data_IF_743142518087
#
_entry.id   IF_743142518087
#
_cell.length_a   1.000
_cell.length_b   1.000
_cell.length_c   1.000
_cell.angle_alpha   90.00
_cell.angle_beta   90.00
_cell.angle_gamma   90.00
#
_symmetry.space_group_name_H-M   'P 1'
#
loop_
_entity.id
_entity.type
_entity.pdbx_description
1 polymer ?
#
# COMPACT_ATOMS: atom_id res chain seq x y z
N UNK A 1 3.12 40.64 -1.97
CA UNK A 1 3.00 39.96 -0.66
C UNK A 1 2.58 38.38 -1.43
N UNK A 2 3.15 37.22 -1.98
CA UNK A 2 2.77 36.52 -2.50
C UNK A 2 2.77 34.93 -1.27
N UNK A 3 1.71 34.18 -1.37
CA UNK A 3 1.78 33.25 -0.83
C UNK A 3 2.35 32.29 -1.11
N UNK A 4 2.98 31.23 -0.70
CA UNK A 4 3.64 29.98 -1.25
C UNK A 4 2.80 28.50 -2.06
N UNK A 5 2.74 28.44 -3.20
CA UNK A 5 2.26 27.35 -3.25
C UNK A 5 3.40 26.24 -2.83
N UNK A 6 2.75 25.33 -2.01
CA UNK A 6 3.14 23.98 -1.54
C UNK A 6 1.96 22.99 -0.87
N UNK A 7 1.21 22.45 -2.20
CA UNK A 7 0.43 21.34 -2.01
C UNK A 7 0.16 20.87 -3.24
N UNK A 8 1.26 20.04 -3.82
CA UNK A 8 1.21 19.42 -4.93
C UNK A 8 2.14 18.03 -4.57
N UNK A 9 2.22 17.43 -3.58
CA UNK A 9 2.68 15.88 -3.73
C UNK A 9 2.14 15.11 -2.37
N UNK A 10 0.83 14.36 -2.66
CA UNK A 10 0.65 13.30 -2.03
C UNK A 10 -0.79 12.34 -2.31
N UNK A 11 -0.07 11.85 -3.45
CA UNK A 11 -0.56 10.34 -4.14
C UNK A 11 0.27 9.82 -5.19
N UNK A 12 1.01 8.64 -4.73
CA UNK A 12 1.35 7.22 -4.78
C UNK A 12 1.54 6.51 -3.89
N UNK A 13 1.90 6.83 -2.44
CA UNK A 13 2.59 6.06 -1.91
C UNK A 13 1.92 5.07 -1.25
N UNK A 14 0.07 4.72 -1.59
CA UNK A 14 -0.88 4.02 -0.37
C UNK A 14 -0.57 2.55 -1.28
N UNK A 15 -0.20 2.42 -2.44
CA UNK A 15 0.22 0.53 -3.07
C UNK A 15 1.23 0.06 -2.81
N UNK A 16 2.39 0.63 -2.37
CA UNK A 16 3.57 0.20 -1.75
C UNK A 16 4.09 -0.36 -0.66
N UNK A 17 2.73 0.16 0.19
CA UNK A 17 3.41 0.08 1.94
C UNK A 17 2.50 -1.51 2.53
N UNK A 18 1.83 -2.04 1.53
CA UNK A 18 1.01 -3.21 1.74
C UNK A 18 1.87 -4.68 2.03
N UNK A 19 2.62 -4.54 0.92
CA UNK A 19 3.98 -5.81 0.87
C UNK A 19 4.84 -6.20 1.26
N UNK A 20 4.87 -4.97 2.31
CA UNK A 20 6.39 -5.24 3.24
C UNK A 20 6.29 -5.91 4.68
N UNK A 21 4.85 -6.06 4.98
CA UNK A 21 4.34 -6.36 6.61
C UNK A 21 4.54 -7.71 6.56
N UNK A 22 4.72 -8.66 5.37
CA UNK A 22 4.41 -10.15 5.37
C UNK A 22 5.65 -10.60 5.66
N UNK A 23 7.48 -9.75 5.35
CA UNK A 23 8.66 -10.22 5.49
C UNK A 23 9.29 -10.26 6.82
N UNK A 24 8.29 -10.32 7.86
CA UNK A 24 9.06 -10.64 9.09
C UNK A 24 9.46 -11.75 9.53
N UNK A 25 10.87 -12.45 9.64
CA UNK A 25 11.03 -13.84 9.82
C UNK A 25 10.37 -14.03 11.38
N UNK A 26 9.12 -15.00 11.62
CA UNK A 26 8.69 -15.29 12.72
C UNK A 26 10.09 -16.06 13.41
N UNK A 27 10.82 -16.03 14.13
CA UNK A 27 11.35 -17.24 14.58
C UNK A 27 9.90 -18.12 15.33
N UNK A 28 9.79 -18.53 14.75
CA UNK A 28 8.39 -19.63 15.55
C UNK A 28 9.03 -20.71 16.28
N UNK A 29 9.34 -20.80 17.84
CA UNK A 29 9.98 -22.13 18.18
C UNK A 29 8.75 -23.60 17.87
N UNK A 30 9.60 -23.84 16.47
CA UNK A 30 8.65 -25.13 15.73
C UNK A 30 8.73 -26.17 16.87
N UNK A 31 8.14 -26.59 17.59
CA UNK A 31 8.15 -28.35 17.78
C UNK A 31 8.18 -29.35 16.67
N UNK A 32 9.22 -30.06 16.97
CA UNK A 32 9.17 -30.93 16.00
C UNK A 32 8.24 -31.68 16.03
N UNK A 33 7.00 -32.25 14.79
CA UNK A 33 6.15 -33.83 15.02
C UNK A 33 7.03 -34.74 14.84
N UNK A 34 6.31 -35.67 15.57
CA UNK A 34 6.71 -37.10 15.41
C UNK A 34 6.60 -37.45 14.58
N UNK A 35 7.43 -38.61 13.99
CA UNK A 35 7.07 -39.20 12.37
C UNK A 35 5.52 -40.06 12.79
N UNK A 36 4.84 -40.62 14.04
CA UNK A 36 3.69 -41.14 14.44
C UNK A 36 2.45 -40.18 13.96
N UNK A 37 3.01 -38.82 14.45
CA UNK A 37 2.21 -37.73 14.43
C UNK A 37 2.03 -36.96 12.50
N UNK A 38 3.00 -37.53 12.02
CA UNK A 38 3.19 -37.18 10.33
C UNK A 38 2.43 -37.87 9.86
N UNK A 39 2.91 -39.62 10.03
CA UNK A 39 2.57 -40.80 9.36
C UNK A 39 0.51 -40.52 9.63
N UNK A 40 -0.15 -40.21 10.67
CA UNK A 40 -1.40 -40.03 10.99
C UNK A 40 -2.12 -38.47 10.05
N UNK A 41 -1.41 -37.99 9.14
CA UNK A 41 -2.02 -36.82 8.36
C UNK A 41 -1.81 -37.59 7.38
N UNK A 42 -3.46 -38.16 6.42
CA UNK A 42 -3.93 -38.72 5.51
C UNK A 42 -3.29 -37.32 4.53
N UNK A 43 -2.61 -37.55 3.27
CA UNK A 43 -1.98 -37.25 2.66
C UNK A 43 -2.85 -36.13 1.67
N UNK A 44 -4.27 -35.75 2.02
CA UNK A 44 -5.20 -34.94 1.51
C UNK A 44 -5.15 -33.89 2.38
N UNK A 45 -4.95 -33.42 3.39
CA UNK A 45 -5.45 -32.84 4.45
C UNK A 45 -4.45 -31.66 4.82
N UNK A 46 -4.79 -30.48 4.03
CA UNK A 46 -3.70 -29.37 4.16
C UNK A 46 -3.49 -29.24 5.44
N UNK A 47 -2.30 -28.14 5.33
CA UNK A 47 -1.81 -27.98 6.61
C UNK A 47 -2.68 -26.29 7.52
N UNK A 48 -3.12 -26.68 8.39
CA UNK A 48 -3.48 -25.03 9.46
C UNK A 48 -2.28 -24.87 9.92
N UNK A 49 -2.08 -23.89 9.89
CA UNK A 49 -1.44 -22.92 11.25
C UNK A 49 -2.36 -21.82 12.13
N UNK A 50 -2.62 -21.93 12.93
CA UNK A 50 -3.23 -20.75 13.60
C UNK A 50 -2.29 -20.22 15.03
N UNK A 51 -1.91 -18.70 14.63
CA UNK A 51 -1.19 -17.86 15.39
C UNK A 51 -1.45 -16.67 15.93
N UNK A 52 -1.66 -16.64 17.08
CA UNK A 52 -1.84 -15.77 18.11
C UNK A 52 -0.50 -14.78 18.34
N UNK A 53 -0.28 -13.82 17.20
CA UNK A 53 0.52 -13.17 17.39
C UNK A 53 0.68 -11.30 18.00
N UNK A 54 1.31 -11.51 18.88
CA UNK A 54 2.01 -10.44 19.20
C UNK A 54 3.27 -9.60 19.49
N UNK A 55 3.51 -8.37 19.02
CA UNK A 55 5.10 -7.65 19.00
C UNK A 55 5.01 -6.75 19.32
N UNK A 56 5.80 -6.20 20.40
CA UNK A 56 6.44 -4.87 20.74
C UNK A 56 7.42 -4.78 20.59
N UNK A 57 8.15 -3.49 20.50
CA UNK A 57 9.40 -3.10 20.22
C UNK A 57 9.32 -1.40 21.00
N UNK A 58 9.96 -0.95 22.09
CA UNK A 58 9.79 0.36 22.67
C UNK A 58 10.76 1.37 21.42
N UNK A 59 11.52 1.03 20.82
CA UNK A 59 12.27 1.83 19.27
C UNK A 59 12.48 0.80 18.26
N UNK A 60 12.07 1.17 17.40
CA UNK A 60 12.73 0.71 16.04
C UNK A 60 13.43 2.10 15.41
N UNK A 61 14.39 1.97 14.88
CA UNK A 61 15.12 2.93 14.80
C UNK A 61 15.97 2.50 13.45
N UNK A 62 16.13 3.43 12.17
CA UNK A 62 16.70 3.09 10.60
C UNK A 62 17.78 4.38 11.05
N UNK A 63 19.05 4.30 10.67
CA UNK A 63 19.82 5.08 10.75
C UNK A 63 20.73 4.84 9.32
N UNK A 64 21.25 5.94 8.72
CA UNK A 64 21.80 6.21 7.84
C UNK A 64 22.50 7.41 7.68
N UNK A 65 23.63 7.67 7.66
CA UNK A 65 25.03 8.54 7.28
C UNK A 65 24.47 9.82 8.72
N UNK A 66 24.29 9.46 9.82
CA UNK A 66 24.50 10.19 10.93
C UNK A 66 23.02 11.10 11.13
N UNK A 67 22.09 10.77 10.34
CA UNK A 67 20.59 10.72 10.32
C UNK A 67 19.52 9.25 10.79
N UNK A 68 18.68 9.90 11.42
CA UNK A 68 17.93 8.81 12.16
C UNK A 68 16.56 8.87 12.18
N UNK A 69 15.64 8.54 12.16
CA UNK A 69 13.89 7.58 12.09
C UNK A 69 13.87 7.11 13.23
N UNK A 70 13.25 7.22 14.26
CA UNK A 70 12.82 6.82 15.35
C UNK A 70 11.25 6.56 15.27
N UNK A 71 10.85 5.16 15.43
CA UNK A 71 10.00 5.12 15.43
C UNK A 71 9.22 4.42 16.91
N UNK A 72 8.98 5.34 17.71
CA UNK A 72 8.89 4.65 19.41
C UNK A 72 7.41 3.81 19.18
N UNK A 73 7.67 2.68 20.26
CA UNK A 73 6.27 2.34 20.85
C UNK A 73 5.46 1.47 19.66
N UNK A 74 6.17 0.86 18.74
CA UNK A 74 5.71 -0.06 17.96
C UNK A 74 5.18 -1.03 18.42
N UNK A 75 4.29 -1.70 17.86
CA UNK A 75 2.83 -2.84 18.34
C UNK A 75 2.14 -3.36 17.03
N UNK A 76 2.40 -4.64 17.37
CA UNK A 76 1.25 -5.49 16.50
C UNK A 76 0.28 -6.68 17.94
N UNK A 77 -0.53 -6.48 17.50
CA UNK A 77 -1.77 -6.71 18.50
C UNK A 77 -3.10 -6.85 18.19
N UNK A 78 -3.81 -7.39 19.47
CA UNK A 78 -5.20 -7.33 18.74
C UNK A 78 -5.25 -5.57 19.17
N UNK A 79 -6.71 -5.29 18.13
CA UNK A 79 -6.89 -3.83 18.40
C UNK A 79 -8.26 -3.69 19.11
N UNK A 80 -8.41 -4.95 19.62
CA UNK A 80 -10.23 -4.63 20.92
C UNK A 80 -9.41 -4.88 22.63
N UNK A 81 -7.99 -5.65 22.43
CA UNK A 81 -7.41 -5.73 23.56
C UNK A 81 -6.24 -5.35 23.35
N UNK A 82 -5.56 -4.46 23.98
CA UNK A 82 -4.55 -3.36 23.94
C UNK A 82 -3.40 -4.48 24.20
N UNK A 83 -3.33 -5.39 25.36
CA UNK A 83 -2.34 -6.23 25.72
C UNK A 83 -2.57 -7.91 24.99
N UNK A 84 -3.58 -7.69 24.18
CA UNK A 84 -3.92 -9.04 23.52
C UNK A 84 -3.18 -9.10 22.29
N UNK A 85 -3.01 -10.29 21.69
CA UNK A 85 -2.85 -10.88 20.30
C UNK A 85 -3.80 -10.95 19.80
N UNK A 86 -3.07 -10.98 18.15
CA UNK A 86 -4.19 -10.94 17.13
C UNK A 86 -4.18 -12.37 16.89
N UNK A 87 -5.47 -12.83 16.51
CA UNK A 87 -5.36 -14.04 15.62
C UNK A 87 -5.07 -14.19 14.18
N UNK A 88 -4.25 -15.01 13.67
CA UNK A 88 -4.31 -15.68 12.42
C UNK A 88 -4.49 -17.09 12.22
N UNK A 89 -5.04 -17.15 11.18
CA UNK A 89 -4.98 -18.67 10.62
C UNK A 89 -4.61 -18.76 9.57
N UNK A 90 -3.76 -19.63 8.66
CA UNK A 90 -3.01 -19.62 7.32
C UNK A 90 -3.73 -20.95 7.58
N UNK A 91 -4.06 -21.51 6.28
CA UNK A 91 -4.35 -22.87 5.71
C UNK A 91 -3.73 -23.21 4.27
N UNK A 92 -2.83 -24.08 3.97
CA UNK A 92 -2.78 -24.84 3.12
C UNK A 92 -2.78 -25.41 2.31
N UNK A 93 -3.27 -25.72 1.15
CA UNK A 93 -3.63 -26.98 0.51
C UNK A 93 -3.09 -27.09 -0.93
N UNK A 94 -2.83 -28.26 -1.09
CA UNK A 94 -2.27 -28.94 -2.71
C UNK A 94 -3.56 -29.67 -3.06
N UNK A 95 -4.07 -29.00 -4.09
CA UNK A 95 -5.43 -29.60 -5.06
C UNK A 95 -4.73 -30.77 -5.96
N UNK A 96 -5.90 -31.53 -6.37
CA UNK A 96 -5.77 -32.55 -7.22
C UNK A 96 -4.79 -32.42 -8.29
N UNK A 97 -5.14 -30.76 -9.09
CA UNK A 97 -3.98 -30.32 -10.14
C UNK A 97 -2.78 -29.57 -10.15
N UNK A 98 -2.79 -29.62 -8.81
CA UNK A 98 -1.43 -29.55 -8.19
C UNK A 98 -0.84 -27.91 -8.23
N UNK A 99 -2.38 -27.43 -8.06
CA UNK A 99 -2.15 -25.89 -7.15
C UNK A 99 -2.05 -25.73 -5.96
N UNK A 100 -1.60 -24.74 -5.28
CA UNK A 100 -1.40 -24.38 -4.00
C UNK A 100 -2.55 -23.37 -3.94
N UNK A 101 -3.07 -23.75 -3.02
CA UNK A 101 -3.94 -22.83 -1.96
C UNK A 101 -4.21 -22.41 -0.88
N UNK A 102 -3.87 -21.45 -0.49
CA UNK A 102 -3.20 -20.49 0.58
C UNK A 102 -4.87 -19.41 1.51
N UNK A 103 -5.46 -20.02 2.30
CA UNK A 103 -6.14 -19.24 3.02
C UNK A 103 -5.87 -18.93 4.12
N UNK A 104 -6.18 -16.98 4.42
CA UNK A 104 -5.98 -16.81 5.34
C UNK A 104 -6.87 -15.95 5.79
N UNK A 105 -6.61 -15.60 7.05
CA UNK A 105 -7.70 -15.16 8.47
C UNK A 105 -6.94 -14.46 9.43
N UNK A 106 -7.01 -12.88 9.39
CA UNK A 106 -6.44 -12.15 10.25
C UNK A 106 -7.98 -11.35 10.90
N UNK A 107 -8.07 -11.19 12.75
CA UNK A 107 -9.05 -10.80 13.05
C UNK A 107 -8.28 -9.79 13.89
N UNK A 108 -9.16 -8.87 14.36
CA UNK A 108 -9.07 -7.87 15.22
C UNK A 108 -7.31 -7.39 15.56
N UNK A 109 -6.51 -7.09 14.42
CA UNK A 109 -5.29 -6.86 14.05
C UNK A 109 -5.14 -5.20 14.45
N UNK A 110 -4.31 -4.76 15.22
CA UNK A 110 -3.62 -3.66 15.47
C UNK A 110 -1.72 -3.38 14.90
N UNK A 111 -1.62 -2.53 14.02
CA UNK A 111 -0.43 -1.88 13.76
C UNK A 111 -0.08 -0.67 14.67
N UNK A 112 0.57 -0.25 15.30
CA UNK A 112 0.73 0.92 15.83
C UNK A 112 2.22 1.31 16.07
N UNK A 113 2.63 2.65 15.74
CA UNK A 113 4.18 3.34 16.22
C UNK A 113 3.32 4.66 16.80
N UNK A 114 3.75 4.64 18.29
CA UNK A 114 3.14 5.43 19.25
C UNK A 114 3.85 6.78 18.93
N UNK A 115 4.93 7.04 18.47
CA UNK A 115 5.68 8.16 18.18
C UNK A 115 6.32 8.14 16.87
N UNK A 116 6.53 9.03 15.99
CA UNK A 116 7.84 9.03 14.90
C UNK A 116 8.04 9.91 15.44
N UNK A 117 9.54 10.04 14.89
CA UNK A 117 10.59 11.16 15.19
C UNK A 117 11.88 10.95 14.18
N UNK A 118 12.32 12.10 13.85
CA UNK A 118 13.41 12.65 13.49
C UNK A 118 14.68 12.95 14.28
N UNK A 119 16.07 12.13 14.10
CA UNK A 119 16.63 12.49 14.79
C UNK A 119 17.58 13.76 14.12
N UNK A 120 18.12 14.66 15.03
CA UNK A 120 18.69 15.84 14.73
C UNK A 120 17.98 17.06 14.61
N UNK A 121 16.72 16.49 15.34
CA UNK A 121 15.90 17.62 16.40
C UNK A 121 15.18 17.26 17.36
N UNK A 122 16.07 16.87 18.41
CA UNK A 122 15.57 16.39 19.21
C UNK A 122 14.43 16.86 19.94
N UNK A 123 13.33 16.22 20.13
CA UNK A 123 11.95 16.52 20.76
C UNK A 123 10.88 16.59 20.04
N UNK A 124 11.44 16.93 18.32
CA UNK A 124 10.47 17.48 17.52
C UNK A 124 9.48 15.74 17.24
N UNK A 125 8.77 15.27 17.54
CA UNK A 125 7.57 13.88 17.31
C UNK A 125 6.77 15.02 16.31
N UNK A 126 6.30 13.85 14.95
CA UNK A 126 5.70 13.75 13.81
C UNK A 126 4.30 13.50 14.08
N UNK A 127 4.64 12.73 15.33
CA UNK A 127 2.92 11.94 15.84
C UNK A 127 2.91 10.39 15.87
N UNK A 128 2.12 9.92 16.05
CA UNK A 128 2.05 8.01 15.92
C UNK A 128 1.12 8.10 14.97
N UNK A 129 0.78 6.58 14.34
CA UNK A 129 -0.16 6.22 13.47
C UNK A 129 -0.23 4.85 13.94
N UNK A 130 -1.67 4.76 13.85
CA UNK A 130 -1.92 3.11 13.96
C UNK A 130 -3.17 2.71 12.40
N UNK A 131 -2.98 1.62 12.80
CA UNK A 131 -3.98 0.54 11.87
C UNK A 131 -4.72 -0.57 12.49
N UNK A 132 -5.97 -0.52 12.18
CA UNK A 132 -7.18 -1.63 12.91
C UNK A 132 -7.25 -2.25 11.98
N UNK A 133 -7.84 -2.92 11.41
CA UNK A 133 -8.21 -4.16 10.55
C UNK A 133 -8.65 -5.67 11.21
N UNK A 134 -9.50 -6.42 10.51
CA UNK A 134 -9.82 -7.47 10.59
C UNK A 134 -9.88 -7.81 9.01
N UNK A 135 -8.91 -9.37 8.42
CA UNK A 135 -8.62 -9.64 6.99
C UNK A 135 -8.91 -11.40 6.40
N UNK A 136 -9.65 -11.23 5.48
CA UNK A 136 -10.10 -12.77 5.27
C UNK A 136 -9.72 -12.59 3.77
N UNK A 137 -9.18 -13.83 3.49
CA UNK A 137 -8.89 -14.11 1.68
C UNK A 137 -8.30 -15.21 1.55
N UNK A 138 -7.97 -15.55 0.24
CA UNK A 138 -7.19 -16.89 -0.54
C UNK A 138 -6.04 -16.37 -1.42
N UNK A 139 -4.93 -17.16 -2.01
CA UNK A 139 -4.18 -17.04 -2.66
C UNK A 139 -4.06 -18.42 -3.74
N UNK A 140 -4.47 -18.53 -4.69
CA UNK A 140 -4.45 -19.81 -5.74
C UNK A 140 -2.89 -19.61 -6.60
N UNK A 141 -2.61 -21.04 -6.54
CA UNK A 141 -0.99 -20.69 -7.31
C UNK A 141 -0.56 -21.32 -8.07
N UNK A 142 -0.60 -21.85 -9.43
CA UNK A 142 -0.69 -22.50 -10.39
C UNK A 142 0.41 -22.58 -11.30
N UNK A 143 1.14 -23.87 -11.38
CA UNK A 143 2.23 -23.46 -12.48
C UNK A 143 1.51 -23.17 -13.98
N UNK A 144 2.48 -22.39 -14.48
CA UNK A 144 1.98 -22.36 -16.11
C UNK A 144 1.58 -20.68 -16.33
N UNK A 145 1.78 -19.60 -17.38
CA UNK A 145 1.80 -18.79 -17.24
C UNK A 145 0.39 -18.69 -18.75
N UNK A 146 -0.15 -17.28 -19.04
CA UNK A 146 -0.07 -16.59 -21.00
C UNK A 146 0.56 -16.94 -21.53
N UNK A 147 1.92 -16.66 -21.42
CA UNK A 147 3.42 -16.79 -21.96
C UNK A 147 4.34 -17.88 -21.89
N UNK A 148 3.80 -18.86 -22.67
CA UNK A 148 5.17 -19.84 -22.93
C UNK A 148 4.89 -20.88 -21.62
N UNK A 149 4.42 -21.11 -20.47
CA UNK A 149 4.09 -22.00 -19.96
C UNK A 149 4.79 -22.57 -19.08
N UNK A 150 5.72 -21.67 -19.01
CA UNK A 150 7.04 -21.67 -17.35
C UNK A 150 6.84 -21.40 -16.31
N UNK A 151 5.84 -20.33 -15.69
CA UNK A 151 6.00 -19.37 -15.01
C UNK A 151 4.77 -19.84 -14.20
N UNK A 152 3.87 -18.75 -13.30
CA UNK A 152 3.18 -19.09 -12.60
C UNK A 152 1.59 -18.03 -12.66
N UNK A 153 0.43 -19.10 -12.52
CA UNK A 153 -0.68 -18.13 -12.52
C UNK A 153 -1.14 -17.88 -10.99
N UNK A 154 -1.59 -16.39 -10.41
CA UNK A 154 -2.09 -16.49 -9.48
C UNK A 154 -4.15 -16.03 -9.69
N UNK A 155 -4.44 -16.45 -8.83
CA UNK A 155 -5.83 -16.26 -8.17
C UNK A 155 -6.00 -15.57 -7.04
N UNK A 156 -5.95 -14.19 -6.54
CA UNK A 156 -6.93 -13.86 -5.27
C UNK A 156 -7.97 -12.81 -5.04
N UNK A 157 -8.46 -13.10 -3.99
CA UNK A 157 -9.31 -12.47 -3.45
C UNK A 157 -9.10 -12.18 -2.28
N UNK A 158 -9.63 -10.36 -1.36
CA UNK A 158 -9.14 -10.82 0.04
C UNK A 158 -10.21 -9.61 0.29
N UNK A 159 -10.76 -9.83 1.72
CA UNK A 159 -11.76 -8.58 2.22
C UNK A 159 -11.70 -8.22 3.72
N UNK A 160 -11.14 -7.15 3.29
CA UNK A 160 -10.94 -6.06 4.67
C UNK A 160 -11.78 -5.92 5.78
N UNK A 161 -12.40 -6.11 6.57
CA UNK A 161 -13.09 -5.32 7.70
C UNK A 161 -13.24 -4.50 8.76
N UNK A 162 -14.25 -3.64 9.49
CA UNK A 162 -13.38 -3.19 10.31
C UNK A 162 -12.40 -2.36 10.96
N UNK A 163 -11.58 -2.01 9.58
CA UNK A 163 -10.32 -1.16 9.06
C UNK A 163 -10.80 0.16 9.71
N UNK A 164 -9.52 0.60 10.47
CA UNK A 164 -9.57 2.17 10.95
C UNK A 164 -8.03 2.53 10.98
N UNK A 165 -7.97 3.44 10.33
CA UNK A 165 -6.78 3.98 10.45
C UNK A 165 -6.47 5.37 11.38
N UNK A 166 -5.65 5.45 11.85
CA UNK A 166 -5.79 6.88 12.87
C UNK A 166 -4.51 7.05 12.44
N UNK A 167 -4.70 8.97 12.64
CA UNK A 167 -3.25 9.63 13.29
C UNK A 167 -3.35 10.75 14.05
N UNK A 168 -2.06 10.46 14.94
CA UNK A 168 -2.16 11.35 16.16
C UNK A 168 -0.92 12.23 16.26
N UNK A 169 -1.66 13.52 16.60
CA UNK A 169 -0.09 14.95 17.12
C UNK A 169 -0.18 15.59 17.97
N UNK A 170 0.17 16.19 18.87
CA UNK A 170 0.39 16.88 19.86
C UNK A 170 -1.59 17.51 20.34
N UNK A 171 -2.61 16.08 20.27
CA UNK A 171 -3.69 17.01 21.37
C UNK A 171 -4.46 16.91 19.84
N UNK A 172 -4.21 16.85 18.19
CA UNK A 172 -4.38 16.41 17.03
C UNK A 172 -4.84 15.12 16.53
N UNK A 173 -6.38 14.81 16.67
CA UNK A 173 -6.54 13.05 16.13
C UNK A 173 -7.30 13.33 14.51
N UNK A 174 -6.99 12.73 13.77
CA UNK A 174 -7.77 12.39 11.98
C UNK A 174 -7.96 10.68 12.35
N UNK A 175 -8.75 10.59 12.02
CA UNK A 175 -9.38 8.63 11.96
C UNK A 175 -9.81 8.56 10.54
N UNK A 176 -9.34 7.24 9.72
CA UNK A 176 -10.53 6.87 8.82
C UNK A 176 -11.00 6.03 9.55
N UNK A 177 -12.34 5.74 9.50
CA UNK A 177 -13.08 4.51 10.22
C UNK A 177 -13.98 4.08 9.34
N UNK A 178 -14.53 2.37 9.91
CA UNK A 178 -15.46 1.92 9.42
C UNK A 178 -14.70 1.29 8.17
N UNK A 179 -13.52 1.36 7.96
CA UNK A 179 -13.16 1.48 6.48
C UNK A 179 -13.41 -0.59 5.76
N UNK A 180 -13.68 -0.77 4.90
CA UNK A 180 -14.22 -1.64 4.30
C UNK A 180 -13.18 -1.72 2.83
N UNK A 181 -13.14 -2.89 2.41
CA UNK A 181 -12.32 -3.19 1.05
C UNK A 181 -12.32 -4.62 0.56
N UNK A 182 -12.75 -4.83 -0.32
CA UNK A 182 -12.84 -5.77 -1.19
C UNK A 182 -11.66 -5.87 -2.18
N UNK A 183 -11.15 -6.83 -2.77
CA UNK A 183 -9.86 -6.68 -3.78
C UNK A 183 -10.09 -8.44 -4.51
N UNK A 184 -10.35 -8.04 -5.93
CA UNK A 184 -10.17 -9.62 -6.32
C UNK A 184 -9.28 -9.31 -7.64
N UNK A 185 -7.92 -10.70 -7.86
CA UNK A 185 -7.10 -10.11 -8.61
C UNK A 185 -7.06 -12.05 -9.61
N UNK A 186 -7.70 -11.89 -10.67
CA UNK A 186 -7.71 -12.96 -11.57
C UNK A 186 -6.80 -13.27 -12.65
N UNK A 187 -6.41 -14.58 -12.82
CA UNK A 187 -5.46 -14.71 -13.85
C UNK A 187 -4.05 -13.83 -14.39
N UNK A 188 -3.41 -13.41 -12.79
CA UNK A 188 -1.90 -12.73 -12.92
C UNK A 188 -1.56 -13.77 -13.02
N UNK A 189 -0.40 -13.53 -13.86
CA UNK A 189 0.52 -14.21 -14.73
C UNK A 189 2.26 -13.79 -14.04
N UNK A 190 3.06 -14.63 -13.80
CA UNK A 190 4.47 -13.96 -13.47
C UNK A 190 5.42 -14.95 -13.90
N UNK A 191 6.45 -14.31 -15.52
CA UNK A 191 6.97 -14.87 -16.14
C UNK A 191 8.20 -14.33 -16.03
N UNK A 192 9.45 -15.11 -16.37
CA UNK A 192 10.70 -14.53 -16.93
C UNK A 192 10.99 -15.15 -18.34
N UNK A 193 11.08 -14.13 -18.89
CA UNK A 193 11.35 -14.26 -20.67
C UNK A 193 12.08 -13.38 -20.85
N UNK A 194 12.86 -13.65 -21.73
CA UNK A 194 14.32 -13.18 -22.46
C UNK A 194 15.08 -11.99 -21.04
N UNK A 195 15.53 -12.68 -20.18
CA UNK A 195 15.71 -12.10 -18.83
C UNK A 195 15.08 -10.97 -18.06
N UNK A 196 13.54 -11.01 -18.66
CA UNK A 196 12.57 -9.70 -18.09
C UNK A 196 11.61 -10.66 -17.38
N UNK A 197 11.60 -9.57 -16.11
CA UNK A 197 10.40 -10.36 -15.01
C UNK A 197 9.16 -9.65 -15.58
N UNK A 198 8.57 -10.53 -15.66
CA UNK A 198 6.89 -9.88 -16.59
C UNK A 198 6.04 -10.52 -15.61
N UNK A 199 5.07 -9.27 -15.37
CA UNK A 199 3.96 -9.94 -14.41
C UNK A 199 2.35 -9.16 -15.47
N UNK A 200 1.78 -9.81 -15.86
CA UNK A 200 0.38 -9.52 -16.26
C UNK A 200 -0.70 -9.33 -14.89
N UNK A 201 -1.45 -9.14 -14.90
CA UNK A 201 -2.63 -8.69 -14.34
C UNK A 201 -3.83 -8.24 -15.45
N UNK A 202 -4.53 -9.23 -15.77
CA UNK A 202 -5.70 -8.97 -16.27
C UNK A 202 -6.78 -8.01 -16.21
N UNK A 203 -6.92 -8.53 -14.89
CA UNK A 203 -8.08 -8.51 -13.88
C UNK A 203 -7.85 -8.11 -12.90
N UNK A 204 -8.33 -6.77 -12.42
CA UNK A 204 -7.78 -6.90 -10.64
C UNK A 204 -9.42 -6.10 -10.37
N UNK A 205 -10.59 -6.11 -10.11
CA UNK A 205 -11.54 -5.56 -9.24
C UNK A 205 -11.51 -5.44 -7.97
N UNK A 206 -11.86 -3.92 -7.48
CA UNK A 206 -12.22 -3.78 -5.99
C UNK A 206 -12.96 -2.94 -5.62
N UNK A 207 -13.96 -2.93 -4.56
CA UNK A 207 -14.81 -2.11 -3.58
C UNK A 207 -13.95 -1.35 -2.53
N UNK A 208 -14.19 -0.16 -2.62
CA UNK A 208 -13.78 0.48 -0.95
C UNK A 208 -14.61 1.44 -0.35
N UNK A 209 -14.80 1.09 0.82
CA UNK A 209 -15.83 2.60 1.65
C UNK A 209 -14.73 2.78 2.93
N UNK A 210 -14.91 4.35 3.07
CA UNK A 210 -14.45 4.60 4.52
C UNK A 210 -16.08 5.38 5.33
N UNK A 211 -16.41 4.45 6.02
CA UNK A 211 -17.32 5.11 6.81
C UNK A 211 -17.36 6.26 7.09
N UNK A 212 -16.96 6.57 7.65
CA UNK A 212 -16.36 8.20 8.59
C UNK A 212 -15.11 8.96 8.32
N UNK A 213 -15.08 10.21 8.21
CA UNK A 213 -14.11 10.89 8.44
C UNK A 213 -13.88 11.22 9.77
N UNK A 214 -13.00 11.32 10.82
CA UNK A 214 -13.24 12.46 11.89
C UNK A 214 -12.18 12.51 12.75
N UNK A 215 -12.35 14.15 12.91
CA UNK A 215 -11.49 14.92 13.18
C UNK A 215 -11.36 15.27 15.17
N UNK A 216 -10.55 15.27 15.38
CA UNK A 216 -10.81 16.38 16.87
C UNK A 216 -8.88 16.87 17.25
N UNK A 217 -9.46 18.08 17.56
CA UNK A 217 -8.71 19.30 17.97
C UNK A 217 -7.96 18.78 19.69
N UNK A 218 -8.96 18.59 20.56
CA UNK A 218 -9.06 18.31 22.14
C UNK A 218 -7.80 17.83 22.43
N UNK A 219 -6.72 18.18 22.59
CA UNK A 219 -4.90 18.17 23.42
C UNK A 219 -5.47 17.16 24.65
N UNK A 220 -6.64 16.73 25.64
CA UNK A 220 -7.00 16.29 26.40
C UNK A 220 -7.10 14.65 26.28
N UNK A 221 -6.87 14.01 24.80
CA UNK A 221 -7.78 13.07 24.42
C UNK A 221 -6.69 12.14 23.73
N UNK A 222 -5.72 12.19 24.56
CA UNK A 222 -4.92 11.11 24.22
C UNK A 222 -4.99 9.55 23.57
N UNK A 223 -6.06 8.91 24.12
CA UNK A 223 -6.66 7.93 23.78
C UNK A 223 -6.59 7.50 22.11
N UNK A 224 -6.25 6.45 21.42
CA UNK A 224 -6.93 5.76 20.16
C UNK A 224 -8.19 5.80 20.03
N UNK A 225 -9.28 6.11 21.25
CA UNK A 225 -10.69 6.45 21.07
C UNK A 225 -11.29 7.15 19.79
N UNK A 226 -12.30 6.87 19.61
CA UNK A 226 -12.59 7.68 18.43
C UNK A 226 -14.03 8.50 19.46
N UNK A 227 -14.27 8.03 20.75
CA UNK A 227 -14.80 9.41 21.78
C UNK A 227 -14.64 10.26 21.49
N UNK A 228 -15.08 11.54 21.91
CA UNK A 228 -14.60 13.17 22.78
C UNK A 228 -13.95 13.05 24.20
N UNK A 229 -13.95 11.79 24.17
CA UNK A 229 -13.59 11.74 25.52
C UNK A 229 -15.12 11.83 26.54
N UNK A 230 -15.94 12.12 26.53
CA UNK A 230 -17.30 12.05 27.16
C UNK A 230 -18.74 11.27 27.03
N UNK A 231 -17.85 9.99 26.21
CA UNK A 231 -18.64 8.73 25.52
C UNK A 231 -19.21 9.12 24.04
N UNK A 232 -19.52 10.47 23.34
CA UNK A 232 -19.85 10.53 22.30
C UNK A 232 -18.87 10.41 21.42
N UNK A 233 -19.45 9.82 20.17
CA UNK A 233 -18.49 10.04 19.31
C UNK A 233 -17.94 11.17 18.58
N UNK A 234 -16.86 10.88 17.99
CA UNK A 234 -16.17 12.81 17.34
C UNK A 234 -17.55 12.64 16.03
N UNK A 235 -17.20 13.93 15.57
CA UNK A 235 -18.09 14.22 14.50
C UNK A 235 -17.25 13.50 13.52
N UNK A 236 -18.64 13.35 12.14
CA UNK A 236 -18.11 13.29 11.29
C UNK A 236 -18.02 14.02 10.25
N UNK A 237 -17.01 14.50 9.15
CA UNK A 237 -17.05 15.16 8.09
C UNK A 237 -17.30 14.45 6.60
N UNK A 238 -17.70 13.75 7.02
CA UNK A 238 -18.39 12.63 5.69
C UNK A 238 -17.55 11.23 5.58
N UNK A 239 -18.08 10.12 4.46
CA UNK A 239 -17.97 9.28 4.24
C UNK A 239 -17.16 9.02 2.58
N UNK A 240 -16.26 8.35 2.65
CA UNK A 240 -15.55 8.30 0.93
C UNK A 240 -16.16 6.90 0.37
N UNK A 241 -16.63 6.19 -0.71
CA UNK A 241 -16.40 5.14 -1.13
C UNK A 241 -16.24 5.28 -2.45
N UNK A 242 -15.83 3.61 -3.25
CA UNK A 242 -15.51 3.74 -4.95
C UNK A 242 -15.45 2.28 -5.00
N UNK A 243 -15.19 2.43 -6.15
CA UNK A 243 -15.12 1.06 -7.09
C UNK A 243 -14.14 1.01 -7.96
N UNK A 244 -13.49 -0.30 -8.24
CA UNK A 244 -12.80 0.16 -10.07
C UNK A 244 -12.12 -1.29 -10.68
N UNK A 245 -11.90 -1.26 -11.79
CA UNK A 245 -11.93 -2.38 -12.41
C UNK A 245 -10.64 -2.00 -13.41
N UNK A 246 -9.72 -2.84 -13.69
CA UNK A 246 -8.22 -2.85 -14.17
C UNK A 246 -7.51 -3.57 -14.78
N UNK A 247 -7.19 -3.47 -15.49
CA UNK A 247 -5.57 -4.22 -16.15
C UNK A 247 -4.39 -3.48 -15.50
N UNK A 248 -3.37 -4.42 -15.44
CA UNK A 248 -1.82 -4.09 -15.42
C UNK A 248 -0.93 -4.71 -16.41
N UNK A 249 0.39 -4.15 -16.74
CA UNK A 249 0.90 -5.05 -16.65
C UNK A 249 2.51 -4.50 -16.71
N UNK A 250 3.08 -5.03 -16.50
CA UNK A 250 4.43 -4.64 -15.41
C UNK A 250 5.60 -5.39 -16.19
N UNK A 251 6.52 -5.00 -16.32
CA UNK A 251 8.11 -5.54 -16.98
C UNK A 251 9.15 -5.23 -16.02
N UNK A 252 9.69 -5.91 -15.35
CA UNK A 252 11.08 -5.71 -14.69
C UNK A 252 12.33 -6.34 -15.43
N UNK A 253 13.22 -5.24 -16.06
CA UNK A 253 14.73 -5.97 -16.73
C UNK A 253 15.69 -5.42 -15.80
N UNK A 254 16.90 -6.01 -15.99
CA UNK A 254 18.08 -6.22 -15.96
C UNK A 254 18.56 -4.77 -16.64
N UNK A 255 19.53 -2.93 -16.40
CA UNK A 255 19.57 -2.82 -17.15
C UNK A 255 18.89 -0.80 -17.10
N UNK A 256 19.81 -0.41 -15.99
CA UNK A 256 19.79 0.91 -15.12
C UNK A 256 20.97 1.47 -16.42
N UNK A 257 21.12 2.71 -15.77
CA UNK A 257 21.78 4.14 -16.75
C UNK A 257 23.31 3.28 -17.11
N UNK A 258 24.02 2.62 -16.46
CA UNK A 258 25.33 2.34 -16.38
C UNK A 258 25.28 0.51 -17.23
N UNK A 259 23.99 0.30 -17.38
CA UNK A 259 23.50 -1.25 -17.72
C UNK A 259 23.42 -2.39 -16.83
N UNK A 260 23.68 -1.67 -15.52
CA UNK A 260 23.24 -2.80 -14.14
C UNK A 260 22.28 -1.55 -13.89
N UNK A 261 21.56 -2.14 -12.68
CA UNK A 261 20.76 -1.90 -12.04
C UNK A 261 19.15 -2.25 -12.78
N UNK A 262 18.22 -1.91 -12.41
CA UNK A 262 16.70 -2.39 -12.21
C UNK A 262 15.62 -0.84 -13.51
N UNK A 263 15.03 -2.09 -14.74
CA UNK A 263 14.40 -0.74 -14.83
C UNK A 263 12.60 -1.67 -15.09
N UNK A 264 11.60 -0.81 -15.28
CA UNK A 264 10.39 -1.02 -14.52
C UNK A 264 9.70 -0.02 -15.69
N UNK A 265 8.79 -1.03 -16.47
CA UNK A 265 7.60 -0.51 -17.46
C UNK A 265 6.70 -0.81 -17.22
N UNK A 266 5.86 -0.04 -17.33
CA UNK A 266 3.85 -0.56 -16.80
C UNK A 266 3.13 -0.06 -18.02
N UNK A 267 2.35 -0.35 -17.80
CA UNK A 267 0.83 -0.15 -18.43
C UNK A 267 -0.46 -0.58 -17.48
N UNK A 268 -0.95 0.64 -16.76
CA UNK A 268 -2.28 0.23 -16.31
C UNK A 268 -3.44 0.64 -17.07
N UNK A 269 -4.64 -0.06 -17.40
CA UNK A 269 -5.76 0.36 -18.04
C UNK A 269 -6.41 0.37 -17.35
N UNK A 270 -7.83 1.78 -16.55
CA UNK A 270 -8.66 1.73 -15.84
C UNK A 270 -9.68 1.52 -16.72
N UNK A 271 -10.69 0.37 -16.57
CA UNK A 271 -11.79 -0.43 -16.99
C UNK A 271 -12.82 0.68 -16.86
N UNK A 272 -13.38 0.84 -15.78
CA UNK A 272 -14.37 1.40 -14.95
C UNK A 272 -13.73 1.68 -12.90
N UNK A 273 -14.00 3.18 -13.34
CA UNK A 273 -14.18 3.35 -11.77
C UNK A 273 -15.04 4.10 -11.34
N UNK A 274 -15.32 4.40 -10.00
CA UNK A 274 -16.35 5.51 -9.42
C UNK A 274 -15.85 6.43 -8.05
N UNK A 275 -15.72 7.22 -7.71
CA UNK A 275 -15.71 7.67 -6.31
C UNK A 275 -16.89 8.49 -5.99
N UNK A 276 -17.08 8.43 -4.69
CA UNK A 276 -18.00 9.04 -3.95
C UNK A 276 -18.25 9.29 -2.66
N UNK A 277 -17.59 10.69 -2.40
CA UNK A 277 -17.80 11.77 -1.30
C UNK A 277 -19.21 11.96 -0.82
N UNK A 278 -19.85 11.92 0.49
CA UNK A 278 -21.37 12.29 1.35
C UNK A 278 -20.27 13.52 2.42
N UNK A 279 -21.06 14.00 2.94
CA UNK A 279 -21.44 14.81 4.14
C UNK A 279 -22.57 15.48 4.14
N UNK A 280 -22.80 15.48 5.32
CA UNK A 280 -24.32 15.98 5.63
C UNK A 280 -25.28 16.20 4.47
N UNK A 281 -26.48 14.78 3.87
CA UNK A 281 -27.08 14.96 3.11
C UNK A 281 -26.53 15.23 1.32
N UNK A 282 -25.56 15.79 1.44
CA UNK A 282 -24.65 16.27 0.35
C UNK A 282 -23.61 15.38 -0.41
N UNK A 283 -23.55 15.39 -1.52
CA UNK A 283 -22.53 14.53 -1.91
C UNK A 283 -21.82 14.67 -3.21
N UNK A 284 -20.64 14.34 -3.59
CA UNK A 284 -19.82 14.54 -5.21
C UNK A 284 -19.41 13.02 -5.62
N UNK A 285 -19.97 12.85 -6.83
CA UNK A 285 -19.54 11.53 -7.01
C UNK A 285 -18.99 11.63 -8.44
N UNK A 286 -17.59 11.00 -8.75
CA UNK A 286 -17.42 10.86 -10.04
C UNK A 286 -17.53 9.50 -10.19
N UNK A 287 -18.03 9.06 -11.63
CA UNK A 287 -18.89 8.29 -12.19
C UNK A 287 -18.20 7.70 -13.81
N UNK A 288 -18.35 6.59 -14.39
CA UNK A 288 -17.48 6.19 -15.37
C UNK A 288 -16.33 7.09 -15.57
N UNK A 289 -15.29 6.77 -14.61
CA UNK A 289 -13.66 6.77 -14.54
C UNK A 289 -13.02 5.47 -15.78
N UNK A 290 -12.93 6.05 -16.56
CA UNK A 290 -11.77 5.30 -17.64
C UNK A 290 -10.54 5.39 -17.92
N UNK A 291 -9.54 5.12 -18.18
CA UNK A 291 -8.36 5.59 -18.66
C UNK A 291 -7.30 4.51 -18.99
N UNK A 292 -5.99 4.96 -19.25
CA UNK A 292 -5.09 4.58 -19.26
C UNK A 292 -3.97 5.47 -18.77
N UNK A 293 -2.86 4.80 -18.19
CA UNK A 293 -1.31 5.09 -18.02
C UNK A 293 -0.23 4.10 -18.22
N UNK A 294 0.73 4.45 -17.97
CA UNK A 294 1.73 4.48 -18.72
C UNK A 294 3.10 4.82 -18.25
N UNK A 295 4.00 3.62 -17.87
CA UNK A 295 5.33 4.18 -17.06
C UNK A 295 6.49 3.73 -17.58
N UNK A 296 7.31 4.09 -18.64
CA UNK A 296 8.07 3.71 -19.60
C UNK A 296 9.63 4.44 -18.99
N UNK A 297 10.31 3.47 -18.89
CA UNK A 297 11.56 3.11 -18.03
C UNK A 297 12.09 3.75 -17.27
N UNK A 298 11.49 3.35 -16.28
CA UNK A 298 11.76 4.03 -15.00
C UNK A 298 12.76 2.77 -14.60
N UNK A 299 13.76 3.65 -14.34
CA UNK A 299 14.87 3.03 -13.74
C UNK A 299 15.41 3.62 -11.63
N UNK A 300 15.84 2.29 -11.36
CA UNK A 300 16.64 2.50 -10.40
C UNK A 300 17.64 2.42 -10.40
N UNK A 301 19.07 2.97 -9.92
CA UNK A 301 20.54 2.67 -10.48
C UNK A 301 21.69 3.30 -9.18
N UNK A 302 22.88 2.50 -9.23
CA UNK A 302 23.57 3.58 -8.46
C UNK A 302 24.48 4.14 -8.98
N UNK A 303 24.12 5.21 -9.13
CA UNK A 303 24.79 6.34 -10.19
C UNK A 303 25.73 7.45 -9.04
N UNK A 304 26.04 8.86 -9.72
CA UNK A 304 27.02 9.57 -9.11
C UNK A 304 25.66 10.37 -9.27
N UNK A 305 25.70 11.27 -8.27
CA UNK A 305 24.55 13.02 -8.46
C UNK A 305 25.55 13.77 -9.12
N UNK A 306 24.95 15.31 -8.66
CA UNK A 306 25.85 16.44 -9.40
C UNK A 306 26.92 16.64 -8.92
N UNK A 307 27.41 16.29 -7.57
CA UNK A 307 28.63 16.32 -6.68
C UNK A 307 30.00 15.38 -7.38
N UNK A 308 29.51 14.65 -7.93
CA UNK A 308 30.10 13.31 -8.64
C UNK A 308 29.62 12.14 -7.03
N UNK A 309 29.29 12.45 -5.98
CA UNK A 309 28.91 11.68 -4.98
C UNK A 309 28.13 10.03 -5.26
N UNK A 310 28.12 9.00 -5.04
CA UNK A 310 27.47 7.95 -5.07
C UNK A 310 26.07 8.09 -4.15
N UNK A 311 25.11 7.51 -5.34
CA UNK A 311 23.61 8.23 -5.21
C UNK A 311 23.04 6.79 -5.29
N UNK A 312 21.82 6.30 -4.82
CA UNK A 312 20.75 5.66 -5.25
C UNK A 312 20.02 6.63 -6.60
N UNK A 313 19.93 5.96 -8.04
CA UNK A 313 18.93 6.96 -8.69
C UNK A 313 17.74 6.55 -9.06
N UNK A 314 16.73 7.48 -8.89
CA UNK A 314 15.40 6.90 -9.58
C UNK A 314 15.09 8.13 -10.97
N UNK A 315 15.32 7.34 -12.09
CA UNK A 315 15.30 8.03 -13.52
C UNK A 315 13.77 7.62 -14.07
N UNK A 316 12.72 8.40 -14.05
CA UNK A 316 11.60 8.03 -15.09
C UNK A 316 11.89 8.68 -16.62
N UNK A 317 11.97 7.69 -17.48
CA UNK A 317 11.86 8.06 -18.78
C UNK A 317 10.69 8.97 -19.31
N UNK A 318 9.78 8.15 -19.33
CA UNK A 318 8.55 8.92 -19.50
C UNK A 318 7.43 8.57 -19.07
N UNK A 319 6.19 9.00 -18.42
CA UNK A 319 4.88 8.73 -17.95
C UNK A 319 4.21 9.42 -18.96
N UNK A 320 2.70 8.87 -19.22
CA UNK A 320 1.98 9.18 -20.25
C UNK A 320 0.57 9.01 -19.41
N UNK A 321 -0.35 9.41 -19.89
CA UNK A 321 -1.85 8.66 -19.57
C UNK A 321 -2.92 9.99 -19.92
N UNK A 322 -4.05 9.01 -19.91
CA UNK A 322 -5.48 9.67 -20.52
C UNK A 322 -6.41 9.07 -19.80
N UNK A 323 -7.13 10.18 -19.24
CA UNK A 323 -8.20 9.81 -17.82
C UNK A 323 -9.37 10.23 -18.84
N UNK A 324 -10.67 10.05 -18.51
CA UNK A 324 -12.02 10.23 -18.52
C UNK A 324 -13.08 10.21 -17.53
N UNK A 325 -13.70 11.09 -17.18
CA UNK A 325 -14.57 11.15 -16.13
C UNK A 325 -16.16 11.09 -17.16
N UNK A 326 -16.80 10.09 -16.96
CA UNK A 326 -18.15 10.33 -17.70
C UNK A 326 -19.21 11.68 -16.97
N UNK A 327 -18.96 11.24 -16.04
CA UNK A 327 -20.02 12.21 -14.82
C UNK A 327 -19.24 12.61 -13.75
N UNK A 328 -19.54 14.24 -13.52
CA UNK A 328 -19.33 14.65 -12.27
C UNK A 328 -20.69 15.13 -11.84
N UNK A 329 -21.46 14.27 -10.60
CA UNK A 329 -22.28 14.77 -10.12
C UNK A 329 -22.19 15.16 -9.08
N UNK A 330 -22.81 16.49 -8.38
CA UNK A 330 -23.06 17.46 -7.26
C UNK A 330 -23.98 17.51 -6.43
N UNK A 331 -24.34 17.25 -5.30
CA UNK A 331 -25.73 17.24 -4.65
C UNK A 331 -26.11 16.00 -4.77
N UNK A 332 -26.97 15.53 -3.69
CA UNK A 332 -27.92 14.67 -3.76
C UNK A 332 -29.09 14.08 -4.59
N UNK A 333 -28.79 14.86 -5.44
CA UNK A 333 -30.27 14.76 -6.65
C UNK A 333 -29.73 14.23 -7.73
N UNK A 334 -28.04 13.79 -7.84
CA UNK A 334 -27.85 13.21 -9.32
C UNK A 334 -27.68 14.32 -10.34
N UNK A 335 -27.48 15.69 -9.74
CA UNK A 335 -26.99 16.39 -11.30
C UNK A 335 -26.07 16.21 -11.66
N UNK A 336 -25.54 15.91 -13.19
CA UNK A 336 -24.54 16.16 -13.49
C UNK A 336 -24.11 17.35 -14.09
N UNK A 337 -23.11 18.25 -13.27
CA UNK A 337 -22.10 18.77 -13.96
C UNK A 337 -21.33 19.12 -15.55
N UNK A 338 -21.19 17.98 -15.84
CA UNK A 338 -20.32 17.67 -16.87
C UNK A 338 -19.90 16.28 -16.63
N UNK A 339 -18.62 16.32 -18.17
CA UNK A 339 -17.61 15.06 -17.91
C UNK A 339 -16.48 16.03 -18.08
N UNK A 340 -15.20 14.92 -17.67
CA UNK A 340 -13.48 15.84 -17.88
C UNK A 340 -12.90 14.81 -18.67
N UNK A 341 -11.94 15.34 -19.45
CA UNK A 341 -10.82 14.31 -20.11
C UNK A 341 -9.42 15.13 -19.85
N UNK A 342 -8.37 14.31 -19.47
CA UNK A 342 -7.16 14.84 -18.97
C UNK A 342 -6.50 13.58 -19.75
N UNK A 343 -5.53 14.20 -20.78
CA UNK A 343 -4.29 13.99 -20.90
C UNK A 343 -3.37 14.40 -20.23
N UNK A 344 -1.79 13.75 -19.96
CA UNK A 344 -0.58 14.11 -19.70
C UNK A 344 0.39 13.52 -20.39
N UNK A 345 1.41 14.33 -19.85
CA UNK A 345 3.19 13.29 -20.66
C UNK A 345 3.92 14.20 -19.96
N UNK A 346 4.69 13.42 -19.19
CA UNK A 346 5.86 13.81 -18.31
C UNK A 346 6.86 13.15 -18.76
N UNK A 347 7.79 13.38 -19.55
CA UNK A 347 9.57 13.36 -20.58
C UNK A 347 10.19 13.79 -19.62
N UNK A 348 11.64 13.88 -20.16
CA UNK A 348 12.58 14.62 -19.77
C UNK A 348 12.57 15.68 -20.93
N UNK A 349 12.75 16.98 -19.99
CA UNK A 349 12.84 18.38 -20.35
C UNK A 349 14.32 18.86 -21.49
N UNK A 350 14.28 19.26 -22.50
CA UNK A 350 15.49 20.08 -23.30
C UNK A 350 14.75 21.61 -22.82
N UNK A 351 15.84 22.30 -22.01
CA UNK A 351 15.82 23.84 -21.91
C UNK A 351 17.05 24.32 -22.40
N UNK A 352 16.93 25.26 -23.24
CA UNK A 352 18.22 26.11 -23.76
C UNK A 352 19.40 25.03 -24.08
N UNK A 353 19.34 24.04 -24.93
CA UNK A 353 19.84 22.99 -25.20
C UNK A 353 20.41 21.85 -24.09
N UNK A 354 19.84 22.24 -23.17
CA UNK A 354 19.78 20.93 -22.01
C UNK A 354 19.37 20.17 -21.77
N UNK A 355 20.14 18.95 -21.16
CA UNK A 355 18.51 18.26 -20.89
C UNK A 355 18.60 17.72 -19.65
N UNK A 356 17.30 17.91 -19.25
CA UNK A 356 17.03 17.81 -17.44
C UNK A 356 16.14 16.84 -17.60
N UNK A 357 16.84 15.46 -17.21
CA UNK A 357 16.38 14.01 -16.56
C UNK A 357 15.05 14.04 -15.52
N UNK A 358 14.24 13.39 -15.50
CA UNK A 358 12.97 13.37 -14.16
C UNK A 358 13.60 12.24 -13.38
N UNK A 359 15.09 13.05 -13.03
CA UNK A 359 15.21 12.21 -11.73
C UNK A 359 15.34 12.69 -10.16
N UNK A 360 15.57 11.58 -9.54
CA UNK A 360 15.54 11.96 -8.35
C UNK A 360 16.44 11.18 -7.37
N UNK A 361 17.98 12.01 -6.87
CA UNK A 361 19.30 11.38 -6.46
C UNK A 361 18.77 11.16 -4.48
N UNK A 362 18.64 10.14 -3.87
CA UNK A 362 18.68 9.85 -2.66
C UNK A 362 20.21 9.30 -2.35
N UNK A 363 20.80 10.01 -1.36
CA UNK A 363 21.88 10.13 -0.94
C UNK A 363 21.80 10.08 0.88
N UNK A 364 22.88 9.17 0.98
CA UNK A 364 23.54 9.19 2.49
C UNK A 364 23.65 10.31 2.51
N UNK A 365 23.14 10.71 4.04
CA UNK A 365 23.38 12.36 4.57
C UNK A 365 24.71 12.24 5.35
N UNK A 366 25.87 11.93 4.76
CA UNK A 366 27.41 11.93 5.22
C UNK A 366 27.86 13.87 5.49
N UNK A 367 27.63 14.38 6.42
CA UNK A 367 28.44 15.58 6.37
C UNK A 367 29.84 15.29 6.26
N UNK A 368 30.71 15.72 5.43
CA UNK A 368 31.58 15.59 5.23
C UNK A 368 33.11 16.01 6.01
N UNK A 369 32.87 16.63 7.52
CA UNK A 369 33.48 17.26 8.45
C UNK A 369 33.09 16.29 9.84
N UNK A 370 33.31 15.50 9.95
CA UNK A 370 32.86 14.81 11.19
C UNK A 370 34.32 13.62 11.42
#
# INVERSE_FOLDING_TARGET
>A
MGAPDRIKQLAPMATGLFCVVLALPVVADMKSLDDSTLANISGQSGLSVELDLGLTADRLSYVDDGSSIHLDGFRIGSAVDPSGQAFHLIRIDVEEDASLNLDYLVKDRRIEFGDIRLAGAPGVSMGGIFFDHSLEGYLNIRQGSSVGGAGYTFDSAYTMTGGRLGYRTNGNKVFLDDITMSVEALGVTLDVVDDTLALNAPRITGDWEVGAIRYSSNPLNHGVSVDSGNGQPLPSYGSLSGSYELSSSTSLTAGGRSGEGLRIDNETVIHSASFLYRDDGKALALRDITGVYRINDLRLDVATDWQNRPALALTLGSMDGEFSIGAIEVGGNGKSIGQVNVSFLLEDQVFNGRSYSNAIYLQGGGHPDA
#
